data_IF_486613879669
#
_entry.id   IF_486613879669
#
_cell.length_a   1.000
_cell.length_b   1.000
_cell.length_c   1.000
_cell.angle_alpha   90.00
_cell.angle_beta   90.00
_cell.angle_gamma   90.00
#
_symmetry.space_group_name_H-M   'P 1'
#
loop_
_entity.id
_entity.type
_entity.pdbx_description
1 polymer ?
#
# COMPACT_ATOMS: atom_id res chain seq x y z
N UNK A 1 -26.46 4.64 2.92
CA UNK A 1 -25.95 4.57 4.47
C UNK A 1 -24.32 3.74 4.08
N UNK A 2 -23.49 4.54 5.05
CA UNK A 2 -21.82 3.46 5.13
C UNK A 2 -22.11 2.13 5.20
N UNK A 3 -22.07 0.80 4.61
CA UNK A 3 -22.02 -0.80 5.00
C UNK A 3 -21.24 -0.85 6.19
N UNK A 4 -22.19 -0.88 7.32
CA UNK A 4 -21.53 -1.14 8.97
C UNK A 4 -21.26 -2.82 8.72
N UNK A 5 -21.95 -3.17 7.88
CA UNK A 5 -21.98 -4.84 8.01
C UNK A 5 -20.51 -5.76 8.09
N UNK A 6 -19.58 -4.94 7.48
CA UNK A 6 -18.14 -5.73 7.47
C UNK A 6 -17.51 -6.02 8.64
N UNK A 7 -17.35 -5.29 9.48
CA UNK A 7 -16.55 -5.05 10.92
C UNK A 7 -16.76 -5.90 11.91
N UNK A 8 -18.04 -6.72 12.25
CA UNK A 8 -18.79 -7.22 13.09
C UNK A 8 -18.33 -9.22 12.58
N UNK A 9 -17.80 -9.12 11.37
CA UNK A 9 -18.00 -10.57 10.53
C UNK A 9 -16.39 -11.29 10.84
N UNK A 10 -15.59 -10.23 11.60
CA UNK A 10 -14.45 -10.20 11.56
C UNK A 10 -14.28 -10.85 12.93
N UNK A 11 -12.86 -11.93 13.23
CA UNK A 11 -12.64 -12.56 14.53
C UNK A 11 -12.08 -11.16 15.39
N UNK A 12 -11.96 -10.83 16.57
CA UNK A 12 -11.27 -9.95 16.86
C UNK A 12 -9.55 -9.57 16.66
N UNK A 13 -8.99 -10.75 16.37
CA UNK A 13 -7.47 -10.37 15.74
C UNK A 13 -7.53 -9.80 14.38
N UNK A 14 -8.31 -10.23 13.13
CA UNK A 14 -8.33 -9.55 11.59
C UNK A 14 -9.03 -8.37 12.17
N UNK A 15 -10.08 -7.99 12.68
CA UNK A 15 -10.06 -6.19 13.17
C UNK A 15 -9.23 -5.77 13.79
N UNK A 16 -8.28 -6.03 14.81
CA UNK A 16 -7.19 -5.62 15.25
C UNK A 16 -5.97 -5.40 14.15
N UNK A 17 -5.64 -6.14 13.01
CA UNK A 17 -4.62 -6.34 12.32
C UNK A 17 -4.97 -4.63 11.14
N UNK A 18 -6.45 -5.19 10.75
CA UNK A 18 -7.30 -4.00 9.65
C UNK A 18 -7.44 -2.44 10.76
N UNK A 19 -7.56 -2.49 11.61
CA UNK A 19 -7.27 -1.31 12.73
C UNK A 19 -5.91 -0.60 12.31
N UNK A 20 -5.30 -1.51 13.03
CA UNK A 20 -3.36 -0.87 13.01
C UNK A 20 -3.42 -0.61 11.31
N UNK A 21 -4.08 -1.35 10.18
CA UNK A 21 -3.20 -0.76 9.00
C UNK A 21 -4.05 0.59 8.41
N UNK A 22 -5.43 0.39 8.66
CA UNK A 22 -5.88 1.57 8.38
C UNK A 22 -5.66 3.36 9.43
N UNK A 23 -4.96 3.32 10.55
CA UNK A 23 -4.24 3.87 11.45
C UNK A 23 -2.76 3.97 10.41
N UNK A 24 -2.00 3.39 10.37
CA UNK A 24 -0.75 3.63 9.43
C UNK A 24 -1.38 4.47 7.99
N UNK A 25 -2.51 4.23 6.99
CA UNK A 25 -2.45 4.78 6.52
C UNK A 25 -3.20 6.30 6.53
N UNK A 26 -3.86 6.32 7.33
CA UNK A 26 -4.78 7.59 7.77
C UNK A 26 -3.37 8.42 8.14
N UNK A 27 -1.98 7.72 9.06
CA UNK A 27 -0.76 8.66 9.74
C UNK A 27 0.03 9.13 8.07
N UNK A 28 0.03 8.06 7.17
CA UNK A 28 0.82 8.29 6.19
C UNK A 28 0.23 9.57 5.22
N UNK A 29 -0.93 9.47 5.30
CA UNK A 29 -1.63 10.26 3.97
C UNK A 29 -1.91 11.77 5.04
N UNK A 30 -1.43 11.63 6.23
CA UNK A 30 -1.53 13.60 7.22
C UNK A 30 0.13 13.61 7.38
N UNK A 31 0.86 12.63 7.14
CA UNK A 31 2.46 12.96 7.26
C UNK A 31 3.04 12.85 5.73
N UNK A 32 4.51 12.09 5.63
CA UNK A 32 5.13 11.96 4.01
C UNK A 32 3.96 11.80 3.13
N UNK A 33 3.28 11.10 2.98
CA UNK A 33 1.99 10.69 1.69
C UNK A 33 1.56 12.14 1.17
N UNK A 34 1.19 12.58 2.22
CA UNK A 34 0.12 13.84 1.93
C UNK A 34 0.01 14.48 0.50
N UNK A 35 1.21 15.07 0.52
CA UNK A 35 1.25 15.93 -1.12
C UNK A 35 1.40 14.83 -2.13
N UNK A 36 2.24 13.86 -2.13
CA UNK A 36 1.51 13.20 -3.22
C UNK A 36 0.41 12.40 -3.58
N UNK A 37 -0.53 12.27 -2.29
CA UNK A 37 -1.91 11.88 -3.07
C UNK A 37 -3.15 12.97 -2.55
N UNK A 38 -2.73 14.22 -2.28
CA UNK A 38 -3.44 15.26 -2.54
C UNK A 38 -3.07 15.83 -3.58
N UNK A 39 -1.94 16.52 -3.94
CA UNK A 39 -1.20 17.39 -4.68
C UNK A 39 -0.85 16.89 -6.35
N UNK A 40 -0.43 15.48 -6.32
CA UNK A 40 0.13 14.69 -7.05
C UNK A 40 -0.83 14.28 -8.20
N UNK A 41 0.05 13.90 -9.67
CA UNK A 41 -0.38 13.75 -10.67
C UNK A 41 0.01 11.70 -10.04
N UNK A 42 -1.17 11.16 -10.37
CA UNK A 42 -0.70 9.47 -10.48
C UNK A 42 -0.38 9.21 -12.01
N UNK A 43 1.07 8.14 -12.33
CA UNK A 43 1.34 8.06 -13.31
C UNK A 43 1.10 6.50 -12.99
N UNK A 44 1.74 6.16 -14.97
CA UNK A 44 1.56 4.73 -14.90
C UNK A 44 2.43 3.83 -14.35
N UNK A 45 2.18 2.36 -13.08
CA UNK A 45 2.61 1.54 -12.06
C UNK A 45 4.10 1.53 -12.58
N UNK A 46 4.94 1.80 -11.85
CA UNK A 46 6.19 1.09 -11.96
C UNK A 46 6.25 -0.68 -11.86
N UNK A 47 7.10 -1.05 -13.03
CA UNK A 47 7.63 -2.36 -13.24
C UNK A 47 7.96 -3.18 -11.97
N UNK A 48 7.49 -3.09 -10.52
CA UNK A 48 7.82 -3.71 -9.35
C UNK A 48 7.21 -5.19 -9.42
N UNK A 49 7.88 -6.40 -9.53
CA UNK A 49 7.87 -7.47 -8.81
C UNK A 49 7.12 -7.76 -7.37
N UNK A 50 6.24 -7.57 -7.34
CA UNK A 50 5.76 -8.01 -6.34
C UNK A 50 4.96 -9.19 -5.39
N UNK A 51 5.51 -9.51 -4.96
CA UNK A 51 4.69 -11.51 -4.00
C UNK A 51 3.15 -11.08 -4.54
N UNK A 52 2.13 -12.20 -4.73
CA UNK A 52 1.60 -12.36 -4.68
C UNK A 52 1.00 -13.58 -3.57
N UNK A 53 -0.27 -12.71 -2.94
CA UNK A 53 -1.00 -13.49 -1.92
C UNK A 53 -2.44 -13.94 -2.31
N UNK A 54 -3.08 -14.95 -1.80
CA UNK A 54 -4.35 -15.97 -2.48
C UNK A 54 -5.05 -15.40 -1.01
N UNK A 55 -6.38 -15.15 -1.71
CA UNK A 55 -7.34 -14.91 -0.94
C UNK A 55 -8.60 -16.25 -1.30
N UNK A 56 -9.11 -17.22 -0.41
CA UNK A 56 -10.29 -18.17 -0.49
C UNK A 56 -11.38 -17.09 -0.06
N UNK A 57 -12.43 -16.84 -1.15
CA UNK A 57 -13.51 -16.25 -1.43
C UNK A 57 -14.47 -17.59 -1.58
N UNK A 58 -14.66 -18.75 -0.99
CA UNK A 58 -15.49 -19.43 -0.62
C UNK A 58 -15.72 -20.62 -1.82
N UNK A 59 -17.08 -20.34 -2.37
CA UNK A 59 -17.98 -20.63 -3.52
C UNK A 59 -17.49 -19.63 -4.50
N UNK A 60 -16.73 -18.35 -4.79
CA UNK A 60 -16.15 -17.71 -5.27
C UNK A 60 -14.90 -18.17 -6.35
N UNK A 61 -14.38 -19.23 -5.52
CA UNK A 61 -12.51 -19.72 -5.49
C UNK A 61 -11.58 -18.99 -5.11
N UNK A 62 -10.59 -18.65 -5.83
CA UNK A 62 -9.60 -18.39 -5.63
C UNK A 62 -8.96 -17.37 -6.47
N UNK A 63 -8.50 -15.64 -5.27
CA UNK A 63 -8.58 -14.32 -5.91
C UNK A 63 -6.94 -14.86 -5.91
N UNK A 64 -6.12 -14.41 -6.77
CA UNK A 64 -4.74 -13.87 -6.42
C UNK A 64 -4.32 -12.20 -6.92
N UNK A 65 -3.88 -11.80 -5.49
CA UNK A 65 -3.47 -10.43 -5.95
C UNK A 65 -2.41 -9.96 -4.71
N UNK A 66 -1.88 -8.85 -5.54
CA UNK A 66 -0.06 -7.97 -4.65
C UNK A 66 -0.53 -8.47 -3.51
N UNK A 67 0.68 -8.79 -2.68
CA UNK A 67 0.79 -8.63 -0.99
C UNK A 67 1.12 -7.60 -0.56
N UNK A 68 1.50 -6.34 -1.63
CA UNK A 68 1.86 -4.85 -1.31
C UNK A 68 0.82 -4.25 -2.35
N UNK A 69 0.40 -3.25 -2.16
CA UNK A 69 -0.14 -2.29 -3.28
C UNK A 69 1.04 -0.93 -3.32
N UNK A 70 1.38 -0.55 -4.65
CA UNK A 70 2.23 0.61 -5.20
C UNK A 70 1.28 1.18 -5.93
N UNK A 71 1.65 2.71 -6.47
CA UNK A 71 1.17 4.19 -6.80
C UNK A 71 2.02 4.49 -7.20
N UNK A 72 2.60 5.26 -8.63
CA UNK A 72 3.68 5.88 -8.55
C UNK A 72 2.80 7.29 -9.10
N UNK A 73 3.63 8.79 -8.38
CA UNK A 73 3.35 10.15 -8.56
C UNK A 73 4.18 10.60 -8.71
N UNK A 74 3.56 11.96 -9.63
CA UNK A 74 4.34 12.84 -9.85
C UNK A 74 4.36 14.25 -9.00
N UNK A 75 4.81 14.86 -8.75
CA UNK A 75 4.98 15.89 -7.30
C UNK A 75 4.31 17.12 -8.14
N UNK A 76 4.06 18.61 -7.42
CA UNK A 76 3.99 19.45 -7.99
C UNK A 76 5.21 20.35 -8.76
N UNK A 77 6.51 20.03 -7.98
CA UNK A 77 8.05 20.54 -7.73
C UNK A 77 8.53 19.35 -8.59
N UNK A 78 7.51 18.80 -9.40
CA UNK A 78 8.47 18.25 -10.84
C UNK A 78 9.08 16.50 -10.26
N UNK A 79 9.41 16.39 -8.54
CA UNK A 79 9.71 15.31 -8.37
C UNK A 79 8.83 13.89 -8.23
N UNK A 80 9.26 12.95 -8.40
CA UNK A 80 8.39 11.65 -8.48
C UNK A 80 8.83 10.94 -7.46
N UNK A 81 7.93 9.89 -7.00
CA UNK A 81 7.56 8.80 -5.69
C UNK A 81 6.79 7.76 -6.04
N UNK A 82 6.90 6.99 -5.09
CA UNK A 82 6.31 5.87 -4.92
C UNK A 82 5.82 5.30 -3.93
N UNK A 83 4.40 5.26 -3.70
CA UNK A 83 3.40 4.95 -2.06
C UNK A 83 3.61 3.41 -2.38
N UNK A 84 4.04 2.40 -0.81
CA UNK A 84 3.77 1.90 -1.06
C UNK A 84 2.67 0.94 0.13
N UNK A 85 1.83 -0.01 0.23
CA UNK A 85 0.83 -0.05 1.13
C UNK A 85 1.08 -1.61 1.27
N UNK A 86 1.46 -2.25 2.69
CA UNK A 86 1.50 -3.50 2.88
C UNK A 86 0.26 -3.93 4.03
N UNK A 87 -0.59 -4.79 3.50
CA UNK A 87 -1.80 -5.04 4.63
C UNK A 87 -1.25 -6.65 5.18
N UNK A 88 -0.03 -6.52 4.82
CA UNK A 88 0.45 -8.13 5.58
C UNK A 88 0.80 -7.91 6.80
N UNK A 89 0.74 -9.12 7.94
CA UNK A 89 1.10 -8.96 9.05
C UNK A 89 3.00 -9.24 9.12
N UNK A 90 3.84 -9.23 8.13
CA UNK A 90 4.97 -9.27 7.60
C UNK A 90 5.65 -8.33 7.12
N UNK A 91 6.31 -7.99 7.15
CA UNK A 91 7.95 -6.66 6.26
C UNK A 91 7.91 -7.36 4.77
N UNK A 92 7.70 -6.73 3.64
CA UNK A 92 8.15 -7.10 2.47
C UNK A 92 9.36 -5.93 2.04
N UNK A 93 10.40 -7.15 1.47
CA UNK A 93 11.61 -5.91 0.70
C UNK A 93 11.21 -6.42 -0.86
N UNK A 94 11.52 -4.87 -1.29
CA UNK A 94 10.92 -5.05 -2.66
C UNK A 94 12.35 -4.16 -3.15
N UNK A 95 12.92 -4.67 -4.52
CA UNK A 95 13.13 -4.14 -4.99
C UNK A 95 12.73 -2.86 -6.39
N UNK A 96 13.02 -1.41 -5.96
CA UNK A 96 12.55 -0.12 -6.19
C UNK A 96 13.64 0.44 -7.89
N UNK A 97 13.13 -0.03 -9.26
CA UNK A 97 13.99 0.68 -10.36
C UNK A 97 14.61 2.09 -9.94
N UNK A 98 16.19 2.15 -9.71
CA UNK A 98 16.59 3.75 -9.53
C UNK A 98 16.77 3.94 -8.31
N UNK A 99 16.49 2.72 -7.16
CA UNK A 99 16.80 3.44 -5.98
C UNK A 99 17.23 1.97 -5.02
N UNK A 100 16.51 0.75 -5.87
CA UNK A 100 17.43 -0.45 -4.73
C UNK A 100 16.58 -1.42 -4.08
N UNK A 101 16.97 -2.00 -2.96
CA UNK A 101 15.61 -2.74 -2.03
C UNK A 101 15.10 -1.54 -0.83
N UNK A 102 14.06 -1.81 -1.05
CA UNK A 102 13.42 -0.92 -0.08
C UNK A 102 12.48 -2.08 0.60
N UNK A 103 12.52 -1.79 1.94
CA UNK A 103 11.40 -2.57 3.36
C UNK A 103 10.57 -1.54 3.69
N UNK A 104 9.14 -2.17 3.17
CA UNK A 104 7.55 -1.54 3.85
C UNK A 104 7.47 -2.23 5.05
N UNK A 105 6.99 -1.73 6.06
CA UNK A 105 6.64 -2.21 7.05
C UNK A 105 5.47 -3.09 7.01
N UNK A 106 5.24 -4.40 8.13
CA UNK A 106 3.91 -4.76 8.33
C UNK A 106 2.99 -3.57 8.39
N UNK A 107 1.59 -3.86 7.92
CA UNK A 107 -0.12 -3.24 8.34
C UNK A 107 0.96 -1.99 8.14
N UNK A 108 1.37 -1.23 7.06
CA UNK A 108 2.19 0.12 7.10
C UNK A 108 2.25 0.22 5.56
N UNK A 109 2.60 1.37 5.33
CA UNK A 109 2.64 2.61 4.46
C UNK A 109 4.14 3.03 4.38
N UNK A 110 4.91 3.52 3.01
CA UNK A 110 5.98 3.98 2.90
C UNK A 110 6.18 4.87 1.44
N UNK A 111 6.47 6.05 1.78
CA UNK A 111 6.81 6.27 0.57
C UNK A 111 8.50 6.74 -0.04
N UNK A 112 8.78 6.47 -1.32
CA UNK A 112 10.25 6.24 -1.94
C UNK A 112 10.19 7.33 -3.01
N UNK A 113 11.22 8.56 -2.75
CA UNK A 113 11.39 9.20 -3.95
C UNK A 113 12.02 8.78 -4.75
N UNK A 114 11.70 8.79 -6.12
CA UNK A 114 12.92 8.18 -7.59
C UNK A 114 13.76 9.17 -7.90
N UNK A 115 14.54 8.78 -8.12
CA UNK A 115 16.06 9.69 -9.26
C UNK A 115 15.42 10.28 -10.18
N UNK A 116 15.73 11.99 -10.48
CA UNK A 116 15.32 12.76 -11.45
C UNK A 116 16.01 11.96 -13.23
N UNK A 117 14.67 11.96 -13.91
CA UNK A 117 15.61 11.85 -15.12
C UNK A 117 16.28 13.05 -15.72
#
# INVERSE_FOLDING_TARGET
GLHIESTYRYKPEEKARFNAFLRACCEFYAGEGHEALLYGRMEAPLHIVVPQRTFNLGKRGIMRVPAVYHSLWLLPDGGRCVTFFNPETQEHRLDVPGVGAVVVPALGARLVPLPRI
#
